data_IF_449485195101
#
_entry.id   IF_449485195101
#
_cell.length_a   1.000
_cell.length_b   1.000
_cell.length_c   1.000
_cell.angle_alpha   90.00
_cell.angle_beta   90.00
_cell.angle_gamma   90.00
#
_symmetry.space_group_name_H-M   'P 1'
#
loop_
_entity.id
_entity.type
_entity.pdbx_description
1 polymer ?
#
# COMPACT_ATOMS: atom_id res chain seq x y z
N UNK A 1 -46.03 32.18 -16.98
CA UNK A 1 -46.07 30.85 -17.22
C UNK A 1 -45.34 30.42 -17.93
N UNK A 2 -44.44 31.10 -19.22
CA UNK A 2 -43.38 29.89 -20.29
C UNK A 2 -42.26 29.73 -19.85
N UNK A 3 -41.52 30.58 -19.05
CA UNK A 3 -40.72 30.28 -18.41
C UNK A 3 -40.20 29.13 -17.09
N UNK A 4 -40.85 28.97 -16.67
CA UNK A 4 -41.34 27.91 -15.71
C UNK A 4 -41.43 26.36 -16.73
N UNK A 5 -42.45 26.72 -17.23
CA UNK A 5 -42.68 25.24 -17.84
C UNK A 5 -41.42 25.10 -18.74
N UNK A 6 -40.55 25.74 -19.48
CA UNK A 6 -39.47 25.38 -20.14
C UNK A 6 -38.34 25.43 -19.48
N UNK A 7 -38.06 26.15 -18.11
CA UNK A 7 -36.79 25.03 -17.44
C UNK A 7 -37.47 24.01 -16.49
N UNK A 8 -38.58 23.55 -16.62
CA UNK A 8 -39.01 22.24 -16.15
C UNK A 8 -38.83 21.06 -17.52
N UNK A 9 -39.32 21.56 -18.26
CA UNK A 9 -39.16 20.82 -19.89
C UNK A 9 -37.24 20.78 -20.21
N UNK A 10 -36.66 21.57 -19.68
CA UNK A 10 -35.14 21.45 -20.31
C UNK A 10 -34.95 20.64 -19.03
N UNK A 11 -34.72 20.33 -17.82
CA UNK A 11 -34.39 19.20 -16.92
C UNK A 11 -34.91 18.39 -16.90
N UNK A 12 -36.24 18.19 -17.85
CA UNK A 12 -36.64 16.84 -18.21
C UNK A 12 -36.14 16.11 -18.95
N UNK A 13 -35.71 16.54 -20.18
CA UNK A 13 -34.71 16.16 -21.29
C UNK A 13 -33.40 16.22 -20.81
N UNK A 14 -32.68 16.66 -19.74
CA UNK A 14 -31.04 17.01 -19.56
C UNK A 14 -30.97 15.40 -18.61
N UNK A 15 -32.71 15.42 -17.56
CA UNK A 15 -32.69 14.00 -16.85
C UNK A 15 -32.60 12.91 -18.05
N UNK A 16 -33.50 12.61 -19.19
CA UNK A 16 -33.45 12.03 -20.07
C UNK A 16 -32.61 10.99 -21.03
N UNK A 17 -31.39 12.16 -21.39
CA UNK A 17 -30.10 11.88 -21.68
C UNK A 17 -29.10 11.45 -20.77
N UNK A 18 -29.19 11.88 -19.69
CA UNK A 18 -28.21 11.42 -18.90
C UNK A 18 -28.98 9.78 -18.49
N UNK A 19 -29.81 9.42 -18.12
CA UNK A 19 -30.28 7.88 -18.14
C UNK A 19 -29.82 7.24 -19.04
N UNK A 20 -30.43 8.01 -20.39
CA UNK A 20 -29.65 6.81 -21.52
C UNK A 20 -28.63 6.57 -21.69
N UNK A 21 -27.68 7.72 -21.11
CA UNK A 21 -26.10 7.46 -21.08
C UNK A 21 -25.74 6.37 -19.93
N UNK A 22 -26.22 6.74 -18.93
CA UNK A 22 -25.93 5.67 -17.63
C UNK A 22 -26.79 4.55 -17.93
N UNK A 23 -27.50 4.45 -18.46
CA UNK A 23 -27.79 3.40 -19.10
C UNK A 23 -27.45 2.54 -20.43
N UNK A 24 -27.04 3.20 -21.00
CA UNK A 24 -25.64 2.52 -21.89
C UNK A 24 -24.71 2.20 -21.26
N UNK A 25 -24.45 2.59 -20.43
CA UNK A 25 -22.78 2.59 -19.74
C UNK A 25 -22.81 1.76 -18.37
N UNK A 26 -23.78 1.09 -18.11
CA UNK A 26 -24.12 0.40 -17.13
C UNK A 26 -23.35 -0.70 -17.09
N UNK A 27 -23.17 -1.47 -18.47
CA UNK A 27 -22.55 -2.90 -18.53
C UNK A 27 -20.83 -2.33 -18.47
N UNK A 28 -20.99 -1.29 -19.08
CA UNK A 28 -19.23 -0.93 -19.51
C UNK A 28 -18.63 -0.38 -17.78
N UNK A 29 -19.57 -0.10 -16.69
CA UNK A 29 -19.38 0.03 -15.78
C UNK A 29 -18.99 -0.93 -15.38
N UNK A 30 -19.88 -2.49 -15.24
CA UNK A 30 -19.07 -3.43 -14.65
C UNK A 30 -18.16 -3.79 -15.53
N UNK A 31 -17.84 -3.99 -16.22
CA UNK A 31 -16.49 -3.77 -17.44
C UNK A 31 -14.77 -2.98 -16.71
N UNK A 32 -15.22 -1.94 -16.87
CA UNK A 32 -14.57 -1.01 -15.97
C UNK A 32 -14.19 -1.50 -14.04
N UNK A 33 -14.99 -1.83 -13.26
CA UNK A 33 -14.79 -2.30 -12.30
C UNK A 33 -13.94 -3.29 -12.44
N UNK A 34 -13.78 -4.47 -13.66
CA UNK A 34 -13.04 -5.54 -13.43
C UNK A 34 -11.92 -5.19 -14.12
N UNK A 35 -11.44 -4.29 -15.06
CA UNK A 35 -10.51 -4.09 -15.49
C UNK A 35 -9.73 -3.67 -14.59
N UNK A 36 -10.57 -2.59 -13.79
CA UNK A 36 -9.83 -2.17 -12.23
C UNK A 36 -9.32 -3.34 -11.36
N UNK A 37 -9.98 -4.23 -10.71
CA UNK A 37 -9.16 -5.02 -9.70
C UNK A 37 -8.32 -5.84 -10.26
N UNK A 38 -8.26 -6.45 -12.11
CA UNK A 38 -7.09 -6.77 -12.84
C UNK A 38 -6.04 -6.42 -12.86
N UNK A 39 -5.89 -4.83 -12.93
CA UNK A 39 -5.17 -3.98 -12.87
C UNK A 39 -4.48 -3.87 -11.40
N UNK A 40 -5.08 -4.05 -10.64
CA UNK A 40 -4.59 -4.17 -9.39
C UNK A 40 -4.43 -4.90 -8.72
N UNK A 41 -4.52 -6.42 -8.75
CA UNK A 41 -4.09 -7.44 -8.84
C UNK A 41 -3.01 -7.91 -9.72
N UNK A 42 -2.50 -6.98 -10.89
CA UNK A 42 -1.33 -6.82 -11.54
C UNK A 42 0.00 -6.21 -11.67
N UNK A 43 -0.66 -4.92 -10.45
CA UNK A 43 0.27 -3.97 -9.79
C UNK A 43 0.79 -5.00 -8.48
N UNK A 44 -0.07 -5.91 -7.61
CA UNK A 44 0.46 -6.57 -6.66
C UNK A 44 1.08 -7.79 -7.15
N UNK A 45 1.06 -8.62 -7.79
CA UNK A 45 1.63 -9.42 -8.39
C UNK A 45 2.90 -9.05 -9.09
N UNK A 46 3.05 -8.13 -9.38
CA UNK A 46 3.96 -7.46 -10.80
C UNK A 46 5.38 -6.86 -8.94
N UNK A 47 4.19 -6.03 -8.12
CA UNK A 47 5.79 -6.14 -6.84
C UNK A 47 6.15 -6.81 -6.29
N UNK A 48 5.53 -8.34 -6.30
CA UNK A 48 5.36 -9.21 -5.37
C UNK A 48 6.83 -10.23 -6.28
N UNK A 49 6.40 -10.17 -7.53
CA UNK A 49 8.07 -10.33 -8.00
C UNK A 49 9.22 -9.83 -8.21
N UNK A 50 8.89 -8.25 -8.27
CA UNK A 50 9.95 -7.63 -7.56
C UNK A 50 10.53 -7.58 -6.49
N UNK A 51 10.00 -7.84 -5.94
CA UNK A 51 10.69 -8.06 -4.37
C UNK A 51 11.42 -9.28 -4.53
N UNK A 52 10.52 -10.14 -4.46
CA UNK A 52 11.10 -11.87 -4.69
C UNK A 52 12.09 -12.08 -5.57
N UNK A 53 12.77 -11.33 -6.66
CA UNK A 53 13.22 -11.44 -7.33
C UNK A 53 14.46 -10.31 -6.55
N UNK A 54 14.50 -9.33 -6.36
CA UNK A 54 14.96 -8.32 -5.35
C UNK A 54 16.27 -9.31 -4.36
N UNK A 55 15.03 -10.02 -3.67
CA UNK A 55 16.11 -10.73 -2.55
C UNK A 55 16.59 -12.21 -2.60
N UNK A 56 16.37 -12.98 -3.99
CA UNK A 56 17.46 -13.64 -4.57
C UNK A 56 18.37 -13.23 -5.11
N UNK A 57 18.27 -11.91 -5.65
CA UNK A 57 19.47 -10.96 -6.15
C UNK A 57 20.51 -10.68 -5.30
N UNK A 58 19.78 -10.43 -3.93
CA UNK A 58 21.09 -9.67 -2.88
C UNK A 58 21.33 -11.10 -2.18
N UNK A 59 20.86 -12.49 -2.46
CA UNK A 59 21.09 -13.58 -2.12
C UNK A 59 22.38 -14.14 -2.65
N UNK A 60 22.35 -14.31 -4.20
CA UNK A 60 23.25 -14.35 -5.05
C UNK A 60 24.39 -13.81 -4.82
N UNK A 61 24.30 -12.22 -4.60
CA UNK A 61 25.34 -11.24 -4.36
C UNK A 61 26.09 -11.84 -3.18
N UNK A 62 25.42 -11.78 -2.22
CA UNK A 62 26.26 -12.17 -1.26
C UNK A 62 26.87 -13.17 -1.35
N UNK A 63 26.45 -14.31 -1.80
CA UNK A 63 27.11 -15.93 -1.85
C UNK A 63 28.19 -15.66 -2.63
N UNK A 64 28.00 -15.05 -3.58
CA UNK A 64 29.25 -14.54 -4.49
C UNK A 64 30.58 -13.45 -3.87
N UNK A 65 30.27 -12.74 -3.08
CA UNK A 65 30.83 -12.29 -2.68
C UNK A 65 31.73 -12.73 -1.07
N UNK A 66 30.92 -13.99 -0.53
CA UNK A 66 31.48 -14.83 0.43
C UNK A 66 32.65 -15.47 -0.45
N UNK A 67 32.10 -16.27 -1.75
CA UNK A 67 32.79 -17.33 -2.58
C UNK A 67 34.34 -16.71 -3.11
N UNK A 68 34.45 -15.37 -3.16
CA UNK A 68 35.33 -14.59 -3.21
C UNK A 68 36.02 -14.14 -1.92
N UNK A 69 35.75 -14.02 -1.30
CA UNK A 69 36.65 -13.70 0.25
C UNK A 69 37.25 -15.17 0.51
N UNK A 70 36.67 -16.53 0.56
CA UNK A 70 37.13 -17.54 1.05
C UNK A 70 38.31 -18.25 -0.42
N UNK A 71 38.25 -17.98 -1.68
CA UNK A 71 38.88 -17.75 -2.59
C UNK A 71 39.86 -16.86 -2.01
N UNK A 72 39.85 -16.03 -1.69
CA UNK A 72 41.26 -15.13 -1.36
C UNK A 72 41.85 -15.85 -0.47
N UNK A 73 41.08 -16.31 0.83
CA UNK A 73 41.66 -16.83 1.92
C UNK A 73 42.14 -18.03 1.81
N UNK A 74 42.27 -18.79 0.70
CA UNK A 74 42.20 -20.22 0.28
C UNK A 74 44.25 -19.69 -0.05
N UNK A 75 44.37 -18.74 -1.20
CA UNK A 75 44.77 -18.60 -2.10
C UNK A 75 46.20 -17.70 -1.13
N UNK A 76 45.90 -17.12 -0.44
CA UNK A 76 46.72 -16.54 0.89
C UNK A 76 47.32 -17.74 1.58
N UNK A 77 46.34 -18.67 2.39
CA UNK A 77 46.90 -19.75 3.07
C UNK A 77 47.88 -20.75 2.12
N UNK A 78 47.73 -20.50 0.40
CA UNK A 78 48.64 -21.59 -0.23
C UNK A 78 49.77 -20.97 -0.26
N UNK A 79 50.26 -19.66 -0.50
CA UNK A 79 51.28 -18.66 -0.28
C UNK A 79 52.31 -18.42 0.75
N UNK A 80 51.03 -18.47 1.96
CA UNK A 80 52.07 -19.01 3.53
C UNK A 80 52.41 -20.16 3.04
N UNK A 81 51.73 -21.29 3.24
CA UNK A 81 52.20 -22.83 3.05
C UNK A 81 53.77 -22.70 2.09
N UNK A 82 53.29 -22.74 0.99
CA UNK A 82 54.31 -22.14 -0.24
C UNK A 82 55.78 -21.53 0.44
N UNK A 83 55.77 -20.14 1.06
CA UNK A 83 56.89 -19.31 1.87
C UNK A 83 57.38 -20.89 2.72
N UNK A 84 56.82 -21.03 3.57
CA UNK A 84 57.09 -22.23 4.96
C UNK A 84 57.95 -22.93 4.19
N UNK A 85 57.53 -23.56 3.19
CA UNK A 85 58.47 -25.00 2.15
C UNK A 85 59.63 -24.17 1.81
N UNK A 86 59.17 -23.23 1.26
CA UNK A 86 60.83 -22.58 0.83
C UNK A 86 61.68 -22.49 2.12
N UNK A 87 61.42 -21.71 3.24
CA UNK A 87 62.04 -21.72 4.42
C UNK A 87 62.69 -22.74 4.81
N UNK A 88 61.74 -23.82 5.25
CA UNK A 88 62.34 -25.05 5.03
C UNK A 88 63.45 -25.74 4.53
N UNK A 89 63.03 -25.61 3.16
CA UNK A 89 64.47 -25.88 1.90
C UNK A 89 65.66 -25.04 2.17
N UNK A 90 65.59 -23.62 1.86
CA UNK A 90 66.75 -23.35 2.58
C UNK A 90 67.55 -23.62 3.44
N UNK A 91 66.88 -23.54 4.89
CA UNK A 91 67.36 -23.73 5.93
C UNK A 91 67.87 -25.81 6.06
N UNK A 92 67.47 -26.66 5.08
CA UNK A 92 67.79 -27.87 4.93
C UNK A 92 69.14 -27.59 4.01
N UNK A 93 69.20 -26.97 2.95
CA UNK A 93 70.24 -27.01 2.16
C UNK A 93 71.42 -26.03 3.09
N UNK A 94 70.89 -24.93 4.03
CA UNK A 94 72.32 -24.35 4.70
C UNK A 94 72.92 -25.48 5.33
N UNK A 95 71.47 -26.31 6.00
CA UNK A 95 72.61 -26.93 7.32
C UNK A 95 73.65 -28.06 6.43
N UNK A 96 72.97 -28.88 5.29
CA UNK A 96 73.67 -29.83 4.28
C UNK A 96 75.46 -29.27 4.02
N UNK A 97 75.14 -27.87 3.18
CA UNK A 97 76.38 -26.91 3.11
C UNK A 97 77.43 -27.08 4.62
N UNK A 98 76.57 -26.75 5.46
CA UNK A 98 77.65 -26.52 6.58
C UNK A 98 78.26 -27.60 6.94
N UNK A 99 77.47 -29.17 7.04
CA UNK A 99 77.90 -29.91 7.64
C UNK A 99 78.66 -30.49 6.17
N UNK A 100 78.79 -30.47 4.80
CA UNK A 100 79.90 -31.07 3.87
C UNK A 100 81.50 -29.96 4.05
N UNK A 101 81.06 -28.59 4.54
CA UNK A 101 82.02 -27.65 4.86
C UNK A 101 82.72 -28.50 5.59
N UNK A 102 82.25 -28.57 7.11
CA UNK A 102 82.63 -29.39 8.61
C UNK A 102 83.73 -30.57 7.89
N UNK A 103 82.89 -31.70 7.16
CA UNK A 103 83.66 -32.61 6.52
C UNK A 103 84.65 -32.60 5.50
N UNK A 104 84.85 -31.40 4.71
CA UNK A 104 85.71 -31.10 3.71
C UNK A 104 87.19 -30.20 4.82
N UNK A 105 86.94 -29.40 5.94
CA UNK A 105 87.76 -28.87 6.14
C UNK A 105 88.69 -30.39 7.06
N UNK A 106 87.35 -31.13 7.52
CA UNK A 106 88.33 -32.24 8.81
C UNK A 106 89.03 -33.31 7.90
N UNK A 107 88.81 -32.93 6.46
CA UNK A 107 89.92 -33.83 5.54
C UNK A 107 90.83 -33.33 4.88
N UNK A 108 91.28 -32.29 5.52
CA UNK A 108 92.01 -31.13 5.42
C UNK A 108 93.54 -31.19 6.56
N UNK A 109 92.80 -31.75 7.90
CA UNK A 109 93.75 -31.93 9.23
C UNK A 109 93.35 -33.86 9.27
N UNK A 110 93.89 -34.74 8.94
CA UNK A 110 93.57 -35.87 9.09
C UNK A 110 94.86 -36.17 11.23
N UNK A 111 95.29 -35.06 11.31
CA UNK A 111 96.42 -35.37 12.87
C UNK A 111 96.25 -34.68 13.50
N UNK A 112 94.77 -34.42 14.58
CA UNK A 112 94.49 -33.61 15.68
C UNK A 112 93.28 -33.27 16.04
N UNK A 113 92.65 -35.18 16.17
CA UNK A 113 92.08 -35.76 17.24
C UNK A 113 91.84 -37.09 17.69
N UNK A 114 92.62 -37.54 18.42
CA UNK A 114 93.14 -38.43 19.01
C UNK A 114 93.74 -38.49 20.69
N UNK A 115 93.75 -36.73 21.41
CA UNK A 115 94.01 -36.68 22.28
C UNK A 115 92.95 -35.83 23.01
N UNK A 116 91.49 -35.45 22.65
CA UNK A 116 90.05 -34.82 23.68
C UNK A 116 89.17 -35.91 23.97
N UNK A 117 89.52 -36.90 23.32
CA UNK A 117 88.12 -38.23 24.27
C UNK A 117 88.58 -38.73 25.41
N UNK A 118 89.46 -38.67 25.79
CA UNK A 118 90.39 -38.90 27.13
C UNK A 118 89.80 -37.92 28.52
N UNK A 119 89.98 -36.68 28.12
CA UNK A 119 89.59 -35.61 28.52
C UNK A 119 88.18 -35.20 29.38
N UNK A 120 87.32 -35.61 28.92
CA UNK A 120 85.38 -35.38 28.84
C UNK A 120 84.74 -36.29 29.66
N UNK A 121 85.04 -37.15 30.21
CA UNK A 121 84.68 -38.71 30.74
C UNK A 121 85.08 -38.15 32.25
N UNK A 122 85.61 -37.51 32.65
CA UNK A 122 85.63 -37.06 34.18
C UNK A 122 85.33 -36.05 34.94
N UNK A 123 84.39 -35.27 34.17
CA UNK A 123 83.79 -34.19 34.58
C UNK A 123 82.54 -33.81 34.55
N UNK A 124 81.43 -34.49 35.58
CA UNK A 124 80.20 -33.72 35.88
C UNK A 124 79.76 -34.58 36.09
N UNK A 125 79.73 -35.05 37.49
CA UNK A 125 79.15 -35.32 38.88
C UNK A 125 79.59 -34.19 39.62
N UNK A 126 78.52 -33.41 39.89
CA UNK A 126 78.27 -32.53 40.87
C UNK A 126 78.03 -31.28 40.75
N UNK A 127 76.66 -30.35 41.36
CA UNK A 127 76.23 -28.81 41.24
C UNK A 127 75.87 -28.24 39.88
N UNK A 128 74.90 -27.17 40.48
CA UNK A 128 73.97 -27.02 41.24
C UNK A 128 73.16 -25.81 40.21
N UNK A 129 72.03 -25.88 40.30
CA UNK A 129 70.85 -24.75 40.58
C UNK A 129 70.58 -24.01 40.36
N UNK A 130 69.84 -23.04 40.27
CA UNK A 130 69.27 -22.04 40.58
C UNK A 130 69.09 -20.88 39.32
N UNK A 131 68.46 -19.97 39.34
CA UNK A 131 68.11 -18.57 38.16
C UNK A 131 67.96 -19.42 36.28
N UNK A 132 66.82 -18.82 35.92
CA UNK A 132 65.94 -17.74 35.86
C UNK A 132 65.10 -17.61 34.86
N UNK A 133 63.87 -17.34 34.40
CA UNK A 133 62.91 -17.20 33.66
C UNK A 133 62.98 -17.25 32.09
N UNK A 134 62.27 -17.69 31.53
CA UNK A 134 61.08 -17.24 30.53
C UNK A 134 60.69 -17.89 29.80
N UNK A 135 59.38 -18.53 29.59
CA UNK A 135 58.43 -18.33 28.35
C UNK A 135 58.67 -19.66 26.99
N UNK A 136 57.62 -20.38 27.63
CA UNK A 136 56.81 -20.90 26.92
C UNK A 136 56.33 -21.91 27.20
N UNK A 137 54.48 -21.88 27.58
CA UNK A 137 52.89 -22.60 27.72
C UNK A 137 52.08 -21.86 27.99
N UNK A 138 51.67 -21.45 26.94
CA UNK A 138 50.08 -21.12 26.75
C UNK A 138 49.66 -21.91 25.42
N UNK A 139 48.61 -22.89 25.50
CA UNK A 139 47.95 -23.30 25.27
C UNK A 139 47.26 -24.93 25.74
N UNK A 140 46.64 -24.73 26.64
CA UNK A 140 45.36 -25.81 26.61
C UNK A 140 44.90 -25.66 27.73
N UNK A 141 42.99 -25.67 28.12
CA UNK A 141 42.51 -26.03 29.10
C UNK A 141 42.56 -24.86 30.32
N UNK A 142 41.02 -23.79 29.58
CA UNK A 142 40.56 -23.63 30.55
C UNK A 142 38.85 -22.91 29.85
N UNK A 143 38.16 -23.99 29.53
CA UNK A 143 36.49 -23.67 29.27
C UNK A 143 36.07 -24.39 30.83
N UNK A 144 35.76 -23.97 31.77
CA UNK A 144 34.70 -24.36 33.11
C UNK A 144 34.52 -23.42 33.65
N UNK A 145 33.49 -22.37 33.48
CA UNK A 145 33.34 -21.02 34.80
C UNK A 145 32.17 -20.28 33.95
N UNK A 146 30.91 -19.69 34.86
CA UNK A 146 30.46 -19.08 34.36
C UNK A 146 29.02 -19.16 33.27
N UNK A 147 28.62 -20.24 34.21
CA UNK A 147 27.01 -20.24 33.83
C UNK A 147 26.34 -19.93 34.94
N UNK A 148 25.80 -18.52 35.25
CA UNK A 148 24.90 -18.01 35.97
C UNK A 148 24.67 -16.39 35.79
N UNK A 149 23.21 -16.49 36.26
CA UNK A 149 22.60 -14.63 35.89
C UNK A 149 22.23 -14.49 34.17
N UNK A 150 21.16 -14.71 33.86
CA UNK A 150 19.83 -14.00 35.16
C UNK A 150 18.17 -14.51 34.17
N UNK A 151 17.94 -15.32 35.18
CA UNK A 151 16.54 -15.53 35.10
C UNK A 151 15.79 -15.07 35.84
N UNK A 152 15.13 -14.19 35.14
CA UNK A 152 13.42 -14.00 35.62
C UNK A 152 13.13 -12.33 35.55
N UNK A 153 12.44 -11.92 34.40
CA UNK A 153 11.24 -10.74 34.13
C UNK A 153 10.23 -11.41 33.67
N UNK A 154 9.11 -12.33 33.52
CA UNK A 154 8.14 -11.93 34.50
C UNK A 154 6.57 -12.50 33.14
N UNK A 155 5.80 -13.29 33.43
CA UNK A 155 4.43 -13.45 32.74
C UNK A 155 3.71 -11.73 32.07
N UNK A 156 3.18 -12.55 31.23
CA UNK A 156 1.65 -12.32 31.06
C UNK A 156 1.24 -12.66 29.88
N UNK A 157 0.15 -13.27 30.06
CA UNK A 157 -0.39 -13.97 28.59
C UNK A 157 -1.06 -13.18 27.87
N UNK A 158 -0.82 -13.33 26.53
CA UNK A 158 -1.87 -12.73 25.06
C UNK A 158 -1.82 -13.71 24.35
N UNK A 159 -2.78 -14.68 24.11
CA UNK A 159 -3.07 -15.86 23.07
C UNK A 159 -3.40 -14.86 22.05
N UNK A 160 -2.22 -14.83 20.95
CA UNK A 160 -2.73 -14.45 19.61
C UNK A 160 -1.63 -14.57 18.59
N UNK A 161 -1.87 -15.84 17.88
CA UNK A 161 -1.90 -16.08 16.08
C UNK A 161 -0.01 -16.45 16.14
N UNK A 162 -0.38 -17.83 15.19
CA UNK A 162 1.30 -18.38 14.77
C UNK A 162 2.29 -17.18 14.12
N UNK A 163 2.91 -16.72 14.12
CA UNK A 163 3.44 -15.96 13.34
C UNK A 163 4.00 -17.17 11.74
N UNK A 164 3.36 -16.40 10.84
CA UNK A 164 3.87 -17.19 9.40
C UNK A 164 4.90 -17.80 9.83
N UNK A 165 5.56 -18.64 9.50
CA UNK A 165 6.87 -19.57 9.97
C UNK A 165 7.52 -19.05 8.64
N UNK A 166 8.54 -17.72 9.02
CA UNK A 166 9.49 -17.86 8.55
C UNK A 166 10.49 -18.93 8.12
N UNK A 167 10.54 -19.36 7.19
CA UNK A 167 11.36 -20.01 6.88
C UNK A 167 12.81 -20.41 7.00
N UNK A 168 13.05 -21.06 8.14
CA UNK A 168 14.51 -21.60 8.31
C UNK A 168 14.88 -21.67 7.21
N UNK A 169 15.72 -20.78 6.87
CA UNK A 169 16.83 -21.03 5.91
C UNK A 169 17.85 -21.65 6.34
N UNK A 170 17.94 -23.32 6.16
CA UNK A 170 18.74 -24.32 6.42
C UNK A 170 20.20 -23.45 5.18
N UNK A 171 20.77 -22.85 6.22
CA UNK A 171 22.37 -22.85 5.64
C UNK A 171 22.82 -24.11 5.29
N UNK A 172 22.39 -25.14 3.98
CA UNK A 172 22.82 -26.04 3.59
C UNK A 172 24.23 -25.27 3.08
N UNK A 173 25.14 -25.98 3.67
CA UNK A 173 27.19 -25.31 3.19
C UNK A 173 27.33 -26.06 2.03
N UNK A 174 26.50 -25.81 1.18
CA UNK A 174 26.96 -26.40 -0.34
C UNK A 174 28.50 -25.58 -0.90
N UNK A 175 29.06 -26.06 -1.43
CA UNK A 175 30.17 -24.91 -2.34
C UNK A 175 29.26 -24.68 -3.35
N UNK A 176 28.16 -23.57 -3.52
CA UNK A 176 27.61 -23.12 -4.79
C UNK A 176 28.82 -22.20 -5.28
N UNK A 177 29.38 -22.47 -6.63
CA UNK A 177 29.91 -21.65 -7.38
C UNK A 177 28.65 -20.65 -8.07
N UNK A 178 28.56 -19.77 -7.49
CA UNK A 178 27.90 -18.59 -7.92
C UNK A 178 27.94 -18.32 -9.40
N UNK A 179 27.24 -17.83 -10.44
CA UNK A 179 27.15 -17.43 -11.42
C UNK A 179 26.93 -15.93 -11.63
N UNK A 180 27.79 -15.39 -12.03
CA UNK A 180 27.92 -13.75 -11.83
C UNK A 180 26.81 -13.24 -13.22
N UNK A 181 26.56 -14.00 -13.97
CA UNK A 181 25.88 -13.94 -15.46
C UNK A 181 24.06 -14.08 -14.70
N UNK A 182 24.06 -14.87 -13.60
CA UNK A 182 22.55 -14.81 -13.05
C UNK A 182 22.27 -13.97 -12.30
N UNK A 183 22.81 -13.26 -11.58
CA UNK A 183 23.20 -12.05 -10.56
C UNK A 183 22.48 -10.71 -11.71
N UNK A 184 23.04 -10.83 -12.88
CA UNK A 184 23.24 -9.74 -14.05
C UNK A 184 21.59 -9.91 -14.62
N UNK A 185 21.21 -10.77 -14.85
CA UNK A 185 19.65 -11.42 -15.57
C UNK A 185 18.71 -11.04 -14.04
N UNK A 186 19.10 -10.79 -13.07
CA UNK A 186 18.02 -10.67 -11.86
C UNK A 186 18.07 -9.42 -11.63
N UNK A 187 19.16 -7.95 -12.18
CA UNK A 187 19.04 -6.89 -11.79
C UNK A 187 18.30 -6.55 -13.45
N UNK A 188 18.21 -7.22 -14.55
CA UNK A 188 18.06 -6.42 -15.81
C UNK A 188 16.43 -6.91 -15.14
N UNK A 189 16.26 -8.11 -14.88
CA UNK A 189 14.46 -8.25 -14.64
C UNK A 189 13.43 -7.17 -13.91
N UNK A 190 14.30 -7.30 -12.82
CA UNK A 190 14.16 -6.24 -12.14
C UNK A 190 14.47 -4.99 -12.42
N UNK A 191 15.33 -4.27 -13.06
CA UNK A 191 15.15 -3.29 -13.87
C UNK A 191 13.48 -2.63 -14.86
N UNK A 192 13.56 -3.79 -15.57
CA UNK A 192 12.21 -4.23 -16.40
C UNK A 192 11.07 -4.22 -15.66
N UNK A 193 11.21 -5.11 -14.74
CA UNK A 193 9.75 -4.53 -13.94
C UNK A 193 9.23 -2.84 -13.16
N UNK A 194 10.52 -3.07 -12.55
CA UNK A 194 10.29 -1.27 -11.59
C UNK A 194 10.06 -0.66 -12.97
N UNK A 195 10.76 -0.45 -13.57
CA UNK A 195 11.09 1.14 -14.90
C UNK A 195 9.71 0.71 -15.76
N UNK A 196 9.44 -0.26 -16.66
CA UNK A 196 8.70 -0.34 -17.26
C UNK A 196 6.97 -1.21 -17.10
N UNK A 197 7.07 -2.23 -16.50
CA UNK A 197 5.73 -3.18 -16.08
C UNK A 197 5.24 -2.91 -14.67
N UNK A 198 5.48 -2.15 -13.62
CA UNK A 198 4.55 -2.00 -12.43
C UNK A 198 4.50 -0.20 -13.06
N UNK A 199 4.73 0.39 -13.65
CA UNK A 199 4.54 1.97 -13.59
C UNK A 199 2.92 1.41 -15.04
N UNK A 200 3.18 0.91 -16.00
CA UNK A 200 2.53 0.80 -16.94
C UNK A 200 0.69 -0.13 -16.68
N UNK A 201 1.21 -1.40 -15.25
CA UNK A 201 -0.14 -1.68 -14.34
C UNK A 201 -0.65 -0.57 -13.25
N UNK A 202 -0.02 0.33 -13.08
CA UNK A 202 -0.55 1.62 -12.56
C UNK A 202 -1.37 2.52 -12.80
N UNK A 203 -0.60 2.92 -14.62
CA UNK A 203 -1.40 3.97 -15.48
C UNK A 203 -2.54 3.33 -15.57
N UNK A 204 -3.01 1.56 -16.18
CA UNK A 204 -4.26 1.24 -16.09
C UNK A 204 -4.52 1.58 -14.85
N UNK A 205 -4.84 1.02 -13.83
CA UNK A 205 -5.08 1.15 -12.21
C UNK A 205 -6.12 2.79 -12.10
N UNK A 206 -5.05 3.47 -12.67
CA UNK A 206 -5.59 4.78 -12.48
C UNK A 206 -6.09 5.55 -13.26
N UNK A 207 -6.04 4.81 -14.71
CA UNK A 207 -7.61 5.33 -15.54
C UNK A 207 -8.40 4.53 -15.45
N UNK A 208 -8.35 3.63 -14.93
CA UNK A 208 -10.05 2.14 -14.70
C UNK A 208 -10.53 3.66 -13.29
N UNK A 209 -9.61 3.71 -12.63
CA UNK A 209 -10.03 4.66 -11.27
C UNK A 209 -10.69 5.68 -12.07
N UNK A 210 -10.08 6.57 -12.41
CA UNK A 210 -10.62 7.70 -13.06
C UNK A 210 -11.98 7.96 -14.05
N UNK A 211 -12.14 6.81 -14.50
CA UNK A 211 -13.38 6.63 -15.17
C UNK A 211 -14.15 5.99 -14.45
N UNK A 212 -14.16 5.38 -13.11
CA UNK A 212 -15.59 4.72 -12.02
C UNK A 212 -15.72 6.19 -11.82
N UNK A 213 -14.61 6.98 -11.33
CA UNK A 213 -15.31 8.16 -10.44
C UNK A 213 -15.70 9.33 -11.47
N UNK A 214 -15.77 9.17 -12.94
CA UNK A 214 -16.93 9.60 -13.59
C UNK A 214 -17.89 8.93 -13.43
N UNK A 215 -18.08 7.84 -13.42
CA UNK A 215 -19.37 7.53 -13.40
C UNK A 215 -20.31 8.03 -12.20
N UNK A 216 -19.48 7.33 -11.12
CA UNK A 216 -20.00 8.04 -10.09
C UNK A 216 -20.42 9.56 -9.90
N UNK A 217 -20.15 10.83 -10.38
CA UNK A 217 -20.32 12.05 -10.33
C UNK A 217 -21.65 11.86 -11.62
N UNK A 218 -21.33 11.33 -12.55
CA UNK A 218 -22.88 11.42 -13.29
C UNK A 218 -24.27 10.47 -12.73
N UNK A 219 -23.38 9.47 -11.78
CA UNK A 219 -25.01 9.45 -10.88
C UNK A 219 -25.34 10.28 -10.19
N UNK A 220 -24.63 11.17 -9.47
CA UNK A 220 -25.18 12.11 -8.33
C UNK A 220 -25.67 13.13 -9.09
N UNK A 221 -24.98 13.85 -10.38
CA UNK A 221 -25.91 14.81 -11.21
C UNK A 221 -27.27 14.13 -11.62
N UNK A 222 -27.31 13.27 -12.03
CA UNK A 222 -28.82 12.50 -12.04
C UNK A 222 -29.83 12.64 -11.17
N UNK A 223 -29.21 12.44 -9.68
CA UNK A 223 -29.79 12.14 -8.54
C UNK A 223 -30.27 13.78 -7.81
N UNK A 224 -29.46 14.75 -8.13
CA UNK A 224 -29.57 16.06 -8.35
C UNK A 224 -30.34 16.31 -8.98
N UNK A 225 -30.49 16.11 -10.54
CA UNK A 225 -31.59 16.76 -11.32
C UNK A 225 -33.13 16.03 -11.44
N UNK A 226 -33.06 15.16 -10.42
CA UNK A 226 -34.36 13.90 -10.52
C UNK A 226 -34.79 14.99 -9.33
N UNK A 227 -34.02 15.36 -8.36
CA UNK A 227 -34.68 16.32 -7.16
C UNK A 227 -35.36 17.30 -7.48
N UNK A 228 -34.47 18.45 -8.07
CA UNK A 228 -34.60 19.60 -8.88
C UNK A 228 -36.21 19.47 -9.63
N UNK A 229 -36.28 18.42 -10.38
CA UNK A 229 -37.69 18.01 -10.88
C UNK A 229 -38.65 17.70 -10.39
N UNK A 230 -38.54 17.40 -9.15
CA UNK A 230 -39.29 16.89 -8.14
C UNK A 230 -40.19 18.43 -7.55
N UNK A 231 -38.85 19.25 -6.84
CA UNK A 231 -39.23 20.66 -6.44
C UNK A 231 -40.00 21.03 -7.63
N UNK A 232 -39.79 21.24 -8.75
CA UNK A 232 -40.34 21.82 -10.41
C UNK A 232 -41.74 21.38 -9.87
N UNK A 233 -41.90 20.01 -10.04
CA UNK A 233 -43.58 19.16 -10.08
C UNK A 233 -44.48 19.89 -8.60
N UNK A 234 -43.91 20.09 -7.28
CA UNK A 234 -44.53 20.35 -6.35
C UNK A 234 -45.29 21.97 -6.47
N UNK A 235 -43.66 22.87 -6.92
CA UNK A 235 -43.97 24.01 -6.93
C UNK A 235 -45.33 24.56 -8.09
N UNK A 236 -45.75 23.59 -9.76
CA UNK A 236 -46.36 23.83 -10.60
C UNK A 236 -48.04 23.08 -9.79
N UNK A 237 -47.98 22.38 -8.68
CA UNK A 237 -49.09 21.45 -8.18
C UNK A 237 -49.85 22.74 -7.60
N UNK A 238 -48.83 23.48 -6.33
CA UNK A 238 -49.33 24.64 -5.59
C UNK A 238 -49.29 25.83 -6.54
N UNK A 239 -49.29 26.20 -7.56
CA UNK A 239 -49.58 27.45 -8.97
C UNK A 239 -50.97 26.62 -9.51
N UNK A 240 -50.21 25.92 -9.45
CA UNK A 240 -52.24 25.05 -10.14
C UNK A 240 -53.42 25.14 -9.61
N UNK A 241 -52.86 24.47 -8.46
CA UNK A 241 -54.19 25.13 -7.53
C UNK A 241 -54.31 26.37 -6.69
N UNK A 242 -53.91 27.40 -6.69
CA UNK A 242 -54.25 28.85 -6.92
C UNK A 242 -54.58 29.01 -7.98
N UNK A 243 -54.33 28.97 -9.39
CA UNK A 243 -55.14 29.23 -10.20
C UNK A 243 -56.80 28.82 -10.35
N UNK A 244 -56.70 27.40 -9.84
CA UNK A 244 -58.00 27.24 -9.98
C UNK A 244 -58.78 27.64 -8.61
N UNK A 245 -57.81 27.95 -7.86
CA UNK A 245 -59.27 28.79 -6.16
C UNK A 245 -59.49 30.55 -6.93
N UNK A 246 -58.71 30.97 -7.67
CA UNK A 246 -58.83 32.51 -7.99
C UNK A 246 -59.70 31.90 -9.37
N UNK A 247 -59.69 31.25 -10.42
CA UNK A 247 -60.37 30.65 -11.27
C UNK A 247 -62.33 31.01 -10.71
N UNK A 248 -62.35 30.03 -9.32
CA UNK A 248 -63.35 29.40 -8.96
C UNK A 248 -64.18 31.16 -8.15
N UNK A 249 -63.16 31.95 -7.80
CA UNK A 249 -63.61 32.99 -7.36
C UNK A 249 -64.08 34.12 -8.34
N UNK A 250 -63.75 34.39 -9.63
CA UNK A 250 -63.80 35.20 -10.58
C UNK A 250 -65.20 34.61 -11.49
N UNK A 251 -65.38 33.08 -11.16
CA UNK A 251 -66.67 32.42 -11.61
C UNK A 251 -67.99 33.10 -10.74
N UNK A 252 -67.46 32.85 -9.58
CA UNK A 252 -68.74 33.36 -8.48
C UNK A 252 -68.99 35.23 -8.82
N UNK A 253 -67.72 35.66 -8.89
CA UNK A 253 -68.06 36.80 -9.08
C UNK A 253 -68.84 37.60 -10.81
N UNK A 254 -68.45 36.86 -11.65
CA UNK A 254 -69.44 36.56 -12.88
C UNK A 254 -71.00 36.06 -12.56
N UNK A 255 -70.91 35.32 -11.81
CA UNK A 255 -72.61 35.01 -11.36
C UNK A 255 -73.05 35.81 -10.50
N UNK A 256 -72.24 36.60 -9.40
CA UNK A 256 -72.92 37.68 -8.92
C UNK A 256 -73.10 38.68 -9.49
N UNK A 257 -72.57 39.23 -10.62
CA UNK A 257 -72.34 40.57 -11.90
C UNK A 257 -73.74 40.01 -12.54
N UNK A 258 -74.08 38.99 -13.33
CA UNK A 258 -75.14 38.81 -13.72
C UNK A 258 -76.33 38.65 -13.03
N UNK A 259 -76.25 38.22 -11.48
CA UNK A 259 -77.44 38.52 -10.88
C UNK A 259 -78.31 39.95 -10.93
N UNK A 260 -76.79 40.76 -10.30
CA UNK A 260 -76.96 42.04 -10.34
C UNK A 260 -77.58 42.81 -11.26
N UNK A 261 -76.94 42.51 -12.26
CA UNK A 261 -77.43 42.94 -13.81
C UNK A 261 -78.88 43.22 -13.76
N UNK A 262 -79.16 41.30 -13.62
CA UNK A 262 -80.95 40.94 -13.75
C UNK A 262 -81.95 42.13 -12.51
N UNK A 263 -81.03 41.90 -11.50
CA UNK A 263 -81.87 42.91 -10.58
C UNK A 263 -81.95 43.99 -10.96
N UNK A 264 -80.66 44.89 -11.38
CA UNK A 264 -80.87 46.44 -11.99
C UNK A 264 -81.79 46.12 -13.06
N UNK A 265 -81.77 45.59 -14.03
CA UNK A 265 -83.08 45.15 -15.38
C UNK A 265 -84.33 45.42 -14.64
N UNK A 266 -84.73 44.78 -13.48
CA UNK A 266 -85.81 44.32 -13.08
C UNK A 266 -86.54 45.65 -12.69
N UNK A 267 -85.86 46.88 -12.81
CA UNK A 267 -86.64 48.95 -11.82
C UNK A 267 -87.11 47.82 -10.37
N UNK A 268 -86.16 46.85 -10.03
CA UNK A 268 -86.44 45.97 -8.81
C UNK A 268 -86.26 47.45 -7.28
N UNK A 269 -86.90 47.44 -6.45
CA UNK A 269 -86.97 48.60 -5.15
C UNK A 269 -85.58 48.45 -5.03
N UNK A 270 -85.23 49.60 -4.10
CA UNK A 270 -83.72 50.25 -3.99
C UNK A 270 -83.63 48.70 -2.37
N UNK A 271 -84.43 48.71 -1.59
CA UNK A 271 -84.71 48.11 -0.46
C UNK A 271 -84.18 46.46 -0.61
N UNK A 272 -84.98 46.18 -1.70
CA UNK A 272 -84.87 44.40 -2.46
C UNK A 272 -83.29 44.46 -2.87
N UNK A 273 -82.77 45.16 -3.53
CA UNK A 273 -81.64 45.36 -4.04
C UNK A 273 -80.59 45.26 -2.75
N UNK A 274 -80.54 46.05 -1.79
CA UNK A 274 -79.79 45.87 -0.62
C UNK A 274 -79.99 44.79 0.23
N UNK A 275 -80.97 44.17 0.39
CA UNK A 275 -81.46 42.87 1.01
C UNK A 275 -80.55 41.74 0.36
N UNK A 276 -80.62 41.78 -0.98
CA UNK A 276 -80.16 40.45 -1.69
C UNK A 276 -78.37 41.06 -1.61
N UNK A 277 -77.68 42.20 -1.86
CA UNK A 277 -76.76 42.61 -1.73
C UNK A 277 -76.05 41.76 -0.17
N UNK A 278 -76.47 42.55 0.84
CA UNK A 278 -76.25 42.13 2.50
C UNK A 278 -76.51 41.09 2.27
N UNK A 279 -77.64 40.49 1.89
CA UNK A 279 -77.48 38.12 2.02
C UNK A 279 -76.05 37.54 0.80
N UNK A 280 -75.75 38.12 -0.35
CA UNK A 280 -74.87 37.89 -0.90
C UNK A 280 -73.19 38.28 -0.55
N UNK A 281 -73.21 39.29 -0.25
CA UNK A 281 -72.05 39.66 1.04
C UNK A 281 -71.75 38.40 2.26
N UNK A 282 -72.51 37.97 2.74
CA UNK A 282 -72.89 37.34 4.30
C UNK A 282 -72.43 35.80 3.53
N UNK A 283 -72.98 35.58 2.44
CA UNK A 283 -72.76 34.03 2.02
C UNK A 283 -71.37 33.99 1.69
N UNK A 284 -70.91 34.98 0.90
CA UNK A 284 -69.66 35.10 0.50
C UNK A 284 -68.33 35.01 1.53
N UNK A 285 -69.00 35.63 2.77
CA UNK A 285 -67.97 35.88 4.10
C UNK A 285 -68.38 34.58 4.56
N UNK A 286 -69.29 34.11 4.65
CA UNK A 286 -69.20 32.44 5.27
C UNK A 286 -68.33 31.43 4.46
N UNK A 287 -68.52 31.51 3.12
CA UNK A 287 -67.62 31.14 2.33
C UNK A 287 -65.95 31.14 2.52
N UNK A 288 -66.14 32.18 2.75
CA UNK A 288 -64.19 33.17 2.94
C UNK A 288 -63.78 32.61 4.23
N UNK A 289 -64.96 32.50 5.55
CA UNK A 289 -64.04 32.23 6.70
C UNK A 289 -63.99 31.05 6.77
N UNK A 290 -65.02 29.75 6.01
CA UNK A 290 -64.55 28.53 5.92
C UNK A 290 -63.55 28.03 5.08
N UNK A 291 -63.40 28.83 3.66
CA UNK A 291 -62.33 28.47 3.39
C UNK A 291 -60.93 28.48 3.85
N UNK A 292 -60.87 29.84 4.94
CA UNK A 292 -59.70 29.96 5.51
C UNK A 292 -59.45 29.12 6.91
N UNK A 293 -60.38 28.37 7.19
CA UNK A 293 -60.36 27.35 8.15
C UNK A 293 -60.02 26.04 7.45
N UNK A 294 -60.35 25.58 6.33
CA UNK A 294 -59.70 24.51 5.82
C UNK A 294 -57.83 24.60 5.41
N UNK A 295 -58.18 26.22 5.00
CA UNK A 295 -56.30 26.25 4.70
C UNK A 295 -55.34 26.42 6.25
N UNK A 296 -56.19 26.60 7.49
CA UNK A 296 -55.29 26.83 8.46
C UNK A 296 -55.44 25.15 8.56
N UNK A 297 -55.98 24.68 8.54
CA UNK A 297 -56.28 23.03 9.09
C UNK A 297 -55.32 22.28 8.22
N UNK A 298 -54.70 22.48 6.74
CA UNK A 298 -54.29 22.11 6.33
C UNK A 298 -52.73 22.19 6.02
N UNK A 299 -52.23 23.48 6.91
CA UNK A 299 -51.26 23.98 7.29
C UNK A 299 -50.57 23.16 8.31
N UNK A 300 -51.63 22.91 9.34
CA UNK A 300 -51.32 21.97 11.01
C UNK A 300 -50.77 20.78 10.37
N UNK A 301 -51.26 19.98 9.51
CA UNK A 301 -51.07 18.68 9.57
C UNK A 301 -49.50 18.60 8.34
N UNK A 302 -49.37 19.63 8.00
CA UNK A 302 -48.42 19.48 6.98
C UNK A 302 -46.55 19.77 7.47
N UNK A 303 -46.64 20.35 8.57
CA UNK A 303 -45.43 20.42 9.50
C UNK A 303 -44.65 19.54 10.65
#
# INVERSE_FOLDING_TARGET
MTHWRFQQTRVVDEISQLNSLLTQMSERRTQVRNEFALAELEVDKLELLAHSIKIRSDQLQHDYEMQQFEKAKELEAAKRAEAKHNWLRVRITMRTKMIVDQFRVGLKHPQRQRSNERLMRNKRVKNRQTDGLKSQNEEEKSRETDRKYSTRLSNAGVKREKPVTRARVEFRSRPISVNPAEIEECKQRLLQLNQKRIPVAQRKKTEAKMRLQWFHQKSVQLSQLCEQQKQYQIRQTKAETKCNFFQTILQTIDKATVVLHHVRSLKANPMTIRKLANNMELKTLQMTMHNLAELDHMHKQGG
#
